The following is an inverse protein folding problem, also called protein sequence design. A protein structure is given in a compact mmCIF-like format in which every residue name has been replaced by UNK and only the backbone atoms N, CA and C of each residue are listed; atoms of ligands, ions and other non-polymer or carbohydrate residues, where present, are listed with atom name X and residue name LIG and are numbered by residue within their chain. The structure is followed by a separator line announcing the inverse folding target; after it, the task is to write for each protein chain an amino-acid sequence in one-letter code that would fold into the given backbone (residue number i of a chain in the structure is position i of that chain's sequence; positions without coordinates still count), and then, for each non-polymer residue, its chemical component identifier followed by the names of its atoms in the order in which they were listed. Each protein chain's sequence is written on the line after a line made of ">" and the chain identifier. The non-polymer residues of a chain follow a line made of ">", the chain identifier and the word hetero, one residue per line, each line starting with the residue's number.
data_IF_936856521439
#
_entry.id   IF_936856521439
#
_cell.length_a   1.000
_cell.length_b   1.000
_cell.length_c   1.000
_cell.angle_alpha   90.00
_cell.angle_beta   90.00
_cell.angle_gamma   90.00
#
_symmetry.space_group_name_H-M   'P 1'
#
loop_
_entity.id
_entity.type
_entity.pdbx_description
1 polymer ?
#
# COMPACT_ATOMS: atom_id res chain seq x y z
N UNK A 1 10.73 2.81 -17.23
CA UNK A 1 11.00 3.13 -15.74
C UNK A 1 10.80 1.70 -15.11
N UNK A 2 11.54 0.77 -14.36
CA UNK A 2 11.47 -0.71 -14.12
C UNK A 2 11.06 -0.45 -12.99
N UNK A 3 10.11 -1.46 -12.09
CA UNK A 3 10.02 -2.04 -10.65
C UNK A 3 10.66 -1.21 -10.15
N UNK A 4 12.01 -1.62 -10.01
CA UNK A 4 12.78 -1.31 -9.12
C UNK A 4 12.84 0.46 -8.73
N UNK A 5 13.06 1.52 -9.85
CA UNK A 5 13.26 2.76 -10.01
C UNK A 5 11.75 2.96 -9.45
N UNK A 6 10.83 2.78 -9.43
CA UNK A 6 9.72 2.82 -8.68
C UNK A 6 9.32 2.62 -7.43
N UNK A 7 9.78 1.27 -6.93
CA UNK A 7 9.72 1.23 -5.40
C UNK A 7 10.98 2.51 -5.10
N UNK A 8 12.09 2.75 -5.55
CA UNK A 8 13.58 3.53 -4.85
C UNK A 8 12.81 4.66 -4.80
N UNK A 9 12.13 4.98 -6.09
CA UNK A 9 11.36 7.00 -5.88
C UNK A 9 10.83 6.95 -4.64
N UNK A 10 9.53 5.90 -4.46
CA UNK A 10 8.86 6.13 -3.65
C UNK A 10 9.50 5.94 -2.29
N UNK A 11 10.18 4.99 -1.94
CA UNK A 11 11.23 4.84 -0.73
C UNK A 11 11.66 6.53 -0.49
N UNK A 12 12.15 7.13 -1.89
CA UNK A 12 12.90 8.42 -1.37
C UNK A 12 11.46 9.75 -1.26
N UNK A 13 10.56 9.45 -1.42
CA UNK A 13 9.47 10.50 -1.43
C UNK A 13 9.12 10.44 0.10
N UNK A 14 8.83 9.24 0.51
CA UNK A 14 8.55 9.33 1.90
C UNK A 14 9.72 9.42 2.85
N UNK A 15 10.74 9.14 2.70
CA UNK A 15 12.12 10.28 3.45
C UNK A 15 12.65 11.66 3.47
N UNK A 16 12.01 12.17 2.19
CA UNK A 16 11.94 13.46 1.86
C UNK A 16 10.71 14.24 2.90
N UNK A 17 9.75 13.46 2.98
CA UNK A 17 8.94 14.07 3.94
C UNK A 17 8.74 13.80 5.22
N UNK A 18 10.22 13.52 5.64
CA UNK A 18 10.85 13.65 7.02
C UNK A 18 10.26 11.93 7.93
N UNK A 19 9.64 11.23 7.53
CA UNK A 19 9.19 10.06 7.86
C UNK A 19 10.73 8.86 7.99
N UNK A 20 10.87 8.48 8.50
CA UNK A 20 11.89 7.14 8.51
C UNK A 20 10.53 6.10 7.89
N UNK A 21 10.36 4.99 6.43
CA UNK A 21 9.40 4.08 6.87
C UNK A 21 9.76 2.77 7.72
N UNK A 22 10.92 2.80 8.02
CA UNK A 22 11.36 1.15 8.70
C UNK A 22 11.44 1.82 10.38
N UNK A 23 11.04 3.37 10.56
CA UNK A 23 11.07 3.35 12.17
C UNK A 23 9.47 3.99 12.37
N UNK A 24 8.25 3.66 11.58
CA UNK A 24 7.01 4.43 11.63
C UNK A 24 6.80 3.65 13.30
N UNK A 25 6.47 4.03 14.25
CA UNK A 25 5.94 3.32 14.98
C UNK A 25 4.73 2.31 14.98
N UNK A 26 3.61 2.80 14.21
CA UNK A 26 2.27 2.71 14.06
C UNK A 26 2.36 1.52 12.46
N UNK A 27 2.85 0.35 12.88
CA UNK A 27 2.49 -0.91 12.31
C UNK A 27 1.03 -1.05 12.47
N UNK A 28 0.20 -0.49 11.38
CA UNK A 28 -1.08 -1.34 11.69
C UNK A 28 -1.33 -2.53 12.02
N UNK A 29 -2.06 -2.73 13.13
CA UNK A 29 -1.85 -3.80 14.05
C UNK A 29 -2.24 -5.33 13.31
N UNK A 30 -2.35 -5.19 12.21
CA UNK A 30 -2.69 -6.20 11.36
C UNK A 30 -2.15 -5.58 10.12
N UNK A 31 -1.21 -6.17 9.89
CA UNK A 31 -0.20 -5.68 8.33
C UNK A 31 -1.06 -5.83 7.16
N UNK A 32 -0.77 -5.45 6.10
CA UNK A 32 -1.65 -5.27 4.84
C UNK A 32 -1.99 -6.40 4.40
N UNK A 33 -2.76 -6.78 4.39
CA UNK A 33 -3.44 -7.99 3.81
C UNK A 33 -4.65 -7.60 2.44
N UNK A 34 -5.00 -8.85 1.40
CA UNK A 34 -5.61 -9.15 0.82
C UNK A 34 -7.20 -9.09 1.07
N UNK A 35 -8.58 -8.03 0.85
CA UNK A 35 -9.27 -7.72 1.14
C UNK A 35 -10.37 -9.30 0.92
N UNK A 36 -9.92 -9.91 -0.38
CA UNK A 36 -10.94 -10.80 -0.72
C UNK A 36 -10.44 -12.13 -0.43
N UNK A 37 -9.21 -12.44 -0.41
CA UNK A 37 -8.58 -13.75 -0.19
C UNK A 37 -7.88 -13.90 1.41
N UNK A 38 -8.08 -12.48 2.34
CA UNK A 38 -7.42 -12.14 3.67
C UNK A 38 -6.17 -12.92 3.73
N UNK A 39 -5.57 -12.75 2.74
CA UNK A 39 -3.50 -13.22 2.90
C UNK A 39 -3.16 -11.83 2.60
N UNK A 40 -2.15 -12.24 4.09
CA UNK A 40 -1.16 -10.96 4.41
C UNK A 40 -0.48 -10.87 2.89
N UNK A 41 0.03 -9.38 2.50
CA UNK A 41 1.62 -9.50 1.35
C UNK A 41 2.56 -9.51 1.74
N UNK A 42 3.54 -10.13 1.48
CA UNK A 42 4.49 -10.51 1.95
C UNK A 42 6.36 -9.56 1.06
N UNK A 43 7.00 -10.01 1.59
CA UNK A 43 8.33 -8.52 0.92
C UNK A 43 8.27 -7.09 1.01
N UNK A 44 8.07 -6.47 0.01
CA UNK A 44 8.65 -5.46 -0.26
C UNK A 44 6.86 -4.42 0.04
N UNK A 45 6.26 -5.34 -0.67
CA UNK A 45 4.77 -4.74 -0.79
C UNK A 45 3.75 -4.73 0.36
N UNK A 46 4.38 -5.72 1.80
CA UNK A 46 3.79 -5.46 3.08
C UNK A 46 4.64 -4.10 3.39
N UNK A 47 5.97 -3.75 3.05
CA UNK A 47 6.47 -2.35 3.76
C UNK A 47 5.68 -0.94 3.10
N UNK A 48 5.65 -1.17 1.56
CA UNK A 48 5.13 0.20 0.72
C UNK A 48 3.46 0.43 1.13
N UNK A 49 2.91 -0.86 1.12
CA UNK A 49 1.54 -0.41 1.63
C UNK A 49 1.57 0.09 2.57
N UNK A 50 2.21 -0.38 4.35
CA UNK A 50 1.96 -0.26 5.23
C UNK A 50 2.17 1.38 5.83
N UNK A 51 3.46 2.07 4.37
CA UNK A 51 3.85 3.10 4.77
C UNK A 51 3.02 4.15 4.17
N UNK A 52 1.48 3.60 3.33
CA UNK A 52 0.82 4.39 3.02
C UNK A 52 -0.45 5.45 4.17
N UNK A 53 -0.97 6.59 3.92
CA UNK A 53 -1.96 6.89 4.78
C UNK A 53 -2.99 6.44 5.28
N UNK A 54 -3.20 5.16 4.93
CA UNK A 54 -4.33 4.83 5.31
C UNK A 54 -4.52 3.78 6.53
N UNK A 55 -5.59 4.13 7.66
CA UNK A 55 -5.35 2.71 8.79
C UNK A 55 -5.92 1.50 8.52
N UNK A 56 -6.99 1.50 7.40
CA UNK A 56 -7.10 0.51 7.02
C UNK A 56 -5.83 -0.82 6.39
N UNK A 57 -6.31 -2.28 6.86
CA UNK A 57 -5.08 -2.89 6.38
C UNK A 57 -5.07 -3.64 4.92
N UNK A 58 -6.54 -3.08 4.53
CA UNK A 58 -6.99 -3.58 3.43
C UNK A 58 -7.28 -3.43 1.79
N UNK A 59 -6.51 -4.17 1.17
CA UNK A 59 -6.08 -3.43 0.11
C UNK A 59 -6.83 -4.29 -1.22
N UNK A 60 -7.17 -3.86 -2.21
CA UNK A 60 -7.84 -4.53 -3.61
C UNK A 60 -7.17 -3.69 -4.95
N UNK A 61 -7.27 -4.57 -6.07
CA UNK A 61 -6.92 -4.10 -7.02
C UNK A 61 -8.06 -3.78 -7.58
N UNK A 62 -7.80 -3.31 -8.77
CA UNK A 62 -9.48 -2.16 -9.36
C UNK A 62 -10.24 -3.52 -9.94
N UNK A 63 -10.13 -4.23 -10.55
CA UNK A 63 -10.66 -5.29 -11.57
C UNK A 63 -11.94 -6.10 -9.43
N UNK A 64 -10.84 -6.39 -8.60
CA UNK A 64 -11.30 -7.06 -7.41
C UNK A 64 -12.07 -6.17 -6.47
N UNK A 65 -12.01 -4.74 -7.14
CA UNK A 65 -12.96 -3.65 -6.43
C UNK A 65 -14.79 -4.06 -6.97
N UNK A 66 -14.40 -4.03 -8.32
CA UNK A 66 -15.51 -4.11 -9.33
C UNK A 66 -16.10 -5.38 -9.22
N UNK A 67 -15.74 -6.56 -9.03
CA UNK A 67 -16.15 -7.79 -9.00
C UNK A 67 -17.47 -8.11 -7.57
N UNK A 68 -16.50 -7.25 -6.85
CA UNK A 68 -17.65 -7.12 -5.23
C UNK A 68 -18.82 -6.01 -5.38
N UNK A 69 -18.56 -5.25 -6.25
CA UNK A 69 -19.88 -4.16 -6.60
C UNK A 69 -19.75 -3.17 -5.95
N UNK A 70 -17.92 -2.87 -5.78
CA UNK A 70 -17.40 -1.57 -5.14
C UNK A 70 -16.69 -0.61 -6.26
N UNK A 71 -16.52 0.39 -6.25
CA UNK A 71 -15.66 1.40 -6.89
C UNK A 71 -15.05 2.22 -6.40
N UNK A 72 -14.17 2.37 -7.23
CA UNK A 72 -12.67 3.61 -6.90
C UNK A 72 -13.31 4.64 -7.05
N UNK A 73 -13.32 5.30 -5.99
CA UNK A 73 -13.61 7.03 -6.37
C UNK A 73 -12.85 7.81 -7.38
N UNK A 74 -13.25 8.44 -8.05
CA UNK A 74 -12.85 9.39 -8.58
C UNK A 74 -11.70 10.17 -8.52
N UNK A 75 -10.43 10.34 -8.74
CA UNK A 75 -9.37 10.80 -8.37
C UNK A 75 -8.03 10.03 -7.52
N UNK A 76 -8.81 8.82 -7.21
CA UNK A 76 -7.57 8.03 -6.42
C UNK A 76 -6.61 7.60 -7.43
N UNK A 77 -5.30 7.30 -6.41
CA UNK A 77 -4.32 6.38 -7.23
C UNK A 77 -3.98 5.32 -6.48
N UNK A 78 -3.34 3.87 -7.29
CA UNK A 78 -3.10 2.83 -7.26
C UNK A 78 -1.45 2.55 -6.32
N UNK A 79 -1.32 2.26 -5.47
CA UNK A 79 0.23 2.15 -4.71
C UNK A 79 0.55 0.99 -5.61
N UNK A 80 1.96 0.99 -5.84
CA UNK A 80 2.68 0.06 -6.56
C UNK A 80 3.18 -0.70 -6.10
#
# INVERSE_FOLDING_TARGET
>A
MNVYERVTARIMEILETGTIPWKKPWISSEGAKNLITKKSYRGINQFLLNCSPYGSPYWLTFKQALQKGGKVRKGEKSTP
#
